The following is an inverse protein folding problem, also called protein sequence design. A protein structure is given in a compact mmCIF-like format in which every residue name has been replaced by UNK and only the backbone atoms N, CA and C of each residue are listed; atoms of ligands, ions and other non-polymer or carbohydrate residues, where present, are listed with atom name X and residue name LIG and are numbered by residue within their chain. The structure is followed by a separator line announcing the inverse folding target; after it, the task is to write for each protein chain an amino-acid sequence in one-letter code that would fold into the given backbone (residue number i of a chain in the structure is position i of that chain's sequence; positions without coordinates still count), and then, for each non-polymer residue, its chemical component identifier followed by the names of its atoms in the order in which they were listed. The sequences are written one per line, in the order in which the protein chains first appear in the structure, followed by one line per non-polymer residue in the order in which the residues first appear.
data_IF_183350141896
#
_entry.id   IF_183350141896
#
_cell.length_a   1.000
_cell.length_b   1.000
_cell.length_c   1.000
_cell.angle_alpha   90.00
_cell.angle_beta   90.00
_cell.angle_gamma   90.00
#
_symmetry.space_group_name_H-M   'P 1'
#
loop_
_entity.id
_entity.type
_entity.pdbx_description
1 polymer ?
#
# COMPACT_ATOMS: atom_id res chain seq x y z
N UNK A 1 -30.62 9.89 0.60
CA UNK A 1 -29.18 10.80 1.08
C UNK A 1 -28.46 10.32 0.83
N UNK A 2 -28.09 9.15 -0.50
CA UNK A 2 -27.14 8.96 -0.92
C UNK A 2 -26.99 8.70 -2.92
N UNK A 3 -27.72 10.28 -3.30
CA UNK A 3 -28.16 10.33 -4.64
C UNK A 3 -27.12 11.19 -5.69
N UNK A 4 -26.20 11.26 -5.05
CA UNK A 4 -24.81 12.04 -5.72
C UNK A 4 -23.82 10.55 -5.88
N UNK A 5 -23.37 10.66 -7.38
CA UNK A 5 -22.40 9.52 -7.52
C UNK A 5 -20.97 9.97 -6.95
N UNK A 6 -20.21 9.66 -6.12
CA UNK A 6 -19.04 10.17 -5.47
C UNK A 6 -17.74 8.77 -5.60
N UNK A 7 -16.96 9.26 -6.18
CA UNK A 7 -16.06 7.99 -6.09
C UNK A 7 -14.76 8.48 -6.48
N UNK A 8 -13.93 8.54 -5.16
CA UNK A 8 -12.65 9.33 -5.54
C UNK A 8 -11.18 8.29 -4.95
N UNK A 9 -11.70 6.94 -5.69
CA UNK A 9 -10.65 5.81 -5.88
C UNK A 9 -9.51 5.83 -4.38
N UNK A 10 -9.67 6.33 -3.53
CA UNK A 10 -9.44 5.94 -2.03
C UNK A 10 -9.05 4.68 -1.38
N UNK A 11 -9.98 3.86 -1.80
CA UNK A 11 -9.57 2.22 -1.14
C UNK A 11 -8.63 1.47 -2.14
N UNK A 12 -9.25 1.79 -3.34
CA UNK A 12 -8.41 1.46 -4.78
C UNK A 12 -6.93 1.63 -4.70
N UNK A 13 -6.34 3.27 -4.36
CA UNK A 13 -4.79 3.81 -4.39
C UNK A 13 -4.34 3.08 -2.99
N UNK A 14 -5.17 2.93 -1.89
CA UNK A 14 -4.44 2.28 -0.48
C UNK A 14 -3.96 0.87 -1.11
N UNK A 15 -4.90 0.18 -1.53
CA UNK A 15 -4.82 -1.31 -1.93
C UNK A 15 -3.55 -1.31 -2.89
N UNK A 16 -3.59 -0.45 -4.36
CA UNK A 16 -2.49 -0.61 -5.03
C UNK A 16 -0.97 -0.24 -4.06
N UNK A 17 -1.08 0.92 -2.92
CA UNK A 17 0.18 1.81 -1.95
C UNK A 17 0.84 -0.09 -1.52
N UNK A 18 -0.35 -0.47 -0.82
CA UNK A 18 -0.07 -1.66 0.07
C UNK A 18 1.10 -3.06 -0.83
N UNK A 19 0.61 -3.04 -2.24
CA UNK A 19 1.04 -3.95 -3.40
C UNK A 19 2.21 -2.92 -3.79
N UNK A 20 2.55 -2.12 -3.80
CA UNK A 20 3.60 -1.44 -4.44
C UNK A 20 5.13 -1.59 -3.48
N UNK A 21 4.61 -1.76 -1.86
CA UNK A 21 5.59 -1.75 -0.95
C UNK A 21 6.50 -3.13 -1.08
N UNK A 22 5.86 -4.23 -1.31
CA UNK A 22 5.66 -5.76 -1.81
C UNK A 22 6.64 -6.20 -3.22
N UNK A 23 6.29 -5.31 -3.48
CA UNK A 23 6.27 -5.76 -5.72
C UNK A 23 7.94 -6.12 -5.82
N UNK A 24 8.81 -5.54 -5.30
CA UNK A 24 10.34 -5.66 -5.32
C UNK A 24 11.43 -6.76 -4.75
N UNK A 25 10.30 -7.78 -3.75
CA UNK A 25 10.88 -8.74 -3.28
C UNK A 25 11.98 -9.60 -3.94
N UNK A 26 13.26 -10.29 -3.99
CA UNK A 26 13.82 -11.03 -4.53
C UNK A 26 14.65 -12.45 -3.86
N UNK A 27 14.28 -13.40 -3.88
CA UNK A 27 14.57 -14.90 -3.53
C UNK A 27 16.02 -15.37 -4.39
N UNK A 28 17.08 -15.76 -3.94
CA UNK A 28 18.35 -16.26 -4.10
C UNK A 28 18.30 -17.58 -3.57
N UNK A 29 18.48 -18.27 -4.76
CA UNK A 29 18.86 -19.60 -4.93
C UNK A 29 20.54 -19.78 -4.50
N UNK A 30 20.89 -20.65 -3.36
CA UNK A 30 22.24 -20.44 -3.32
C UNK A 30 22.58 -22.20 -3.16
N UNK A 31 23.81 -22.36 -4.21
CA UNK A 31 24.18 -24.21 -4.09
C UNK A 31 24.71 -24.45 -2.10
N UNK A 32 24.11 -25.32 -1.66
CA UNK A 32 24.90 -26.01 0.21
C UNK A 32 26.65 -26.07 -0.22
N UNK A 33 27.06 -26.40 -0.98
CA UNK A 33 28.24 -26.31 -1.37
C UNK A 33 29.49 -26.04 -1.49
N UNK A 34 28.85 -24.90 -2.60
CA UNK A 34 30.35 -24.07 -2.77
C UNK A 34 29.56 -22.35 -1.87
N UNK A 35 28.09 -22.34 -1.72
CA UNK A 35 27.87 -20.98 -1.26
C UNK A 35 27.66 -19.71 -2.39
N UNK A 36 27.86 -20.36 -3.73
CA UNK A 36 27.70 -19.29 -4.91
C UNK A 36 25.65 -19.03 -5.27
N UNK A 37 25.32 -18.36 -5.36
CA UNK A 37 23.96 -17.98 -6.26
C UNK A 37 24.18 -18.39 -7.42
N UNK A 38 23.23 -19.36 -7.29
CA UNK A 38 23.04 -20.10 -8.57
C UNK A 38 21.86 -19.58 -9.42
N UNK A 39 20.68 -19.16 -8.78
CA UNK A 39 19.66 -18.40 -9.65
C UNK A 39 18.92 -16.68 -8.52
N UNK A 40 18.84 -15.55 -8.87
CA UNK A 40 17.93 -14.79 -8.46
C UNK A 40 16.91 -14.26 -9.26
N UNK A 41 15.50 -14.92 -8.48
CA UNK A 41 14.25 -14.77 -9.29
C UNK A 41 13.61 -13.57 -8.23
N UNK A 42 13.06 -13.12 -8.67
CA UNK A 42 11.69 -11.88 -8.32
C UNK A 42 10.17 -12.73 -7.76
N UNK A 43 9.86 -12.36 -6.55
CA UNK A 43 8.75 -13.36 -6.37
C UNK A 43 7.46 -12.38 -6.80
N UNK A 44 6.49 -12.96 -7.57
CA UNK A 44 5.67 -11.70 -8.04
C UNK A 44 4.18 -11.93 -6.83
N UNK A 45 4.06 -10.73 -7.00
CA UNK A 45 2.96 -10.26 -6.08
C UNK A 45 1.41 -10.39 -6.61
N UNK A 46 0.23 -10.96 -5.75
CA UNK A 46 -0.72 -10.52 -6.79
C UNK A 46 -1.76 -10.56 -5.83
N UNK A 47 -2.73 -9.60 -6.15
CA UNK A 47 -3.71 -9.07 -5.50
C UNK A 47 -5.08 -10.34 -5.65
N UNK A 48 -5.55 -11.19 -4.28
CA UNK A 48 -6.43 -12.05 -4.45
C UNK A 48 -6.49 -12.57 -2.62
N UNK A 49 -7.60 -13.92 -2.75
CA UNK A 49 -8.04 -14.24 -1.39
C UNK A 49 -6.59 -15.51 -1.33
N UNK A 50 -6.63 -16.29 -0.82
CA UNK A 50 -5.62 -17.33 -0.52
C UNK A 50 -6.43 -18.80 -1.24
N UNK A 51 -7.72 -18.56 -1.11
CA UNK A 51 -8.39 -19.46 -1.86
C UNK A 51 -8.09 -19.60 -3.41
N UNK A 52 -8.26 -18.67 -3.99
CA UNK A 52 -8.05 -18.52 -5.74
C UNK A 52 -6.32 -18.56 -5.93
N UNK A 53 -6.03 -18.39 -5.34
CA UNK A 53 -4.28 -19.23 -5.47
C UNK A 53 -4.34 -20.50 -5.06
N UNK A 54 -4.86 -21.72 -4.44
CA UNK A 54 -5.03 -23.08 -4.21
C UNK A 54 -5.73 -23.69 -5.27
N UNK A 55 -6.64 -22.98 -5.36
CA UNK A 55 -7.57 -23.18 -6.60
C UNK A 55 -7.20 -23.39 -7.98
N UNK A 56 -6.70 -22.84 -8.36
CA UNK A 56 -5.16 -22.60 -9.51
C UNK A 56 -3.56 -23.66 -9.25
N UNK A 57 -3.57 -23.54 -8.48
CA UNK A 57 -2.99 -25.19 -8.01
C UNK A 57 -2.86 -26.28 -8.30
N UNK A 58 -4.12 -26.70 -7.44
CA UNK A 58 -4.94 -27.27 -8.29
C UNK A 58 -5.70 -28.08 -9.52
N UNK A 59 -5.63 -27.10 -10.20
CA UNK A 59 -6.02 -27.38 -11.58
C UNK A 59 -4.73 -27.39 -12.55
N UNK A 60 -4.03 -26.31 -12.17
CA UNK A 60 -2.48 -27.24 -12.85
C UNK A 60 -1.67 -28.41 -12.55
N UNK A 61 -2.33 -28.83 -11.36
CA UNK A 61 -1.86 -30.39 -11.13
C UNK A 61 -2.61 -31.25 -12.12
N UNK A 62 -3.81 -30.52 -12.36
CA UNK A 62 -4.39 -31.70 -13.50
C UNK A 62 -4.62 -31.47 -15.02
N UNK A 63 -4.17 -29.90 -15.36
CA UNK A 63 -4.33 -29.84 -16.66
C UNK A 63 -3.30 -29.35 -17.49
N UNK A 64 -2.60 -29.35 -18.39
CA UNK A 64 -1.34 -29.21 -19.39
C UNK A 64 -1.34 -27.41 -19.30
N UNK A 65 -2.25 -26.59 -18.54
CA UNK A 65 -2.29 -25.35 -18.83
C UNK A 65 -1.60 -24.77 -17.58
N UNK A 66 -1.22 -23.06 -18.34
CA UNK A 66 0.06 -22.52 -17.79
C UNK A 66 0.02 -22.61 -16.49
N UNK A 67 1.50 -23.25 -15.75
CA UNK A 67 1.43 -23.36 -14.65
C UNK A 67 1.79 -22.15 -13.41
N UNK A 68 1.26 -21.77 -12.19
CA UNK A 68 1.38 -20.81 -11.19
C UNK A 68 3.21 -20.90 -11.01
N UNK A 69 3.53 -20.13 -11.24
CA UNK A 69 4.93 -19.91 -10.75
C UNK A 69 5.25 -19.89 -9.57
N UNK A 70 5.96 -20.55 -8.90
CA UNK A 70 6.38 -20.61 -7.19
C UNK A 70 7.99 -19.72 -6.97
N UNK A 71 7.86 -19.01 -5.93
CA UNK A 71 6.95 -18.75 -4.89
C UNK A 71 6.46 -17.81 -5.38
N UNK A 72 5.41 -17.24 -4.79
CA UNK A 72 4.48 -16.28 -4.96
C UNK A 72 4.18 -15.20 -3.44
N UNK A 73 4.17 -14.22 -3.43
CA UNK A 73 3.38 -13.43 -2.72
C UNK A 73 1.63 -13.20 -3.39
N UNK A 74 0.45 -13.34 -2.14
CA UNK A 74 -0.41 -12.54 -2.37
C UNK A 74 -1.20 -11.53 -1.06
N UNK A 75 -1.59 -11.05 -1.65
CA UNK A 75 -2.73 -10.17 -0.37
C UNK A 75 -4.25 -9.69 -0.63
N UNK A 76 -4.79 -9.89 0.11
CA UNK A 76 -5.50 -9.32 -0.15
C UNK A 76 -6.56 -8.37 1.68
N UNK A 77 -7.45 -7.57 1.04
CA UNK A 77 -8.21 -6.85 2.39
C UNK A 77 -9.10 -7.66 2.69
N UNK A 78 -8.75 -7.78 4.54
CA UNK A 78 -9.85 -8.75 5.40
C UNK A 78 -10.68 -7.51 5.51
N UNK A 79 -10.76 -6.24 5.86
CA UNK A 79 -10.84 -5.47 6.52
C UNK A 79 -11.50 -3.98 6.72
N UNK A 80 -12.99 -3.49 6.89
CA UNK A 80 -12.30 -2.02 7.02
C UNK A 80 -13.27 -1.59 8.17
N UNK A 81 -12.53 -0.83 9.20
CA UNK A 81 -13.24 -0.59 10.59
C UNK A 81 -12.83 0.46 10.54
N UNK A 82 -14.33 1.31 11.42
CA UNK A 82 -14.06 2.83 11.85
C UNK A 82 -13.12 3.32 13.18
N UNK A 83 -12.14 3.89 12.74
CA UNK A 83 -11.54 4.61 13.89
C UNK A 83 -12.04 4.86 14.71
N UNK A 84 -12.59 4.90 15.99
CA UNK A 84 -13.57 5.47 16.82
C UNK A 84 -12.27 6.63 17.86
N UNK A 85 -10.58 6.23 17.98
CA UNK A 85 -10.07 6.94 18.61
C UNK A 85 -9.76 7.77 17.71
N UNK A 86 -9.50 8.25 16.41
CA UNK A 86 -9.32 9.48 15.90
C UNK A 86 -10.53 9.91 15.52
N UNK A 87 -11.85 10.04 16.60
CA UNK A 87 -12.85 10.70 15.58
C UNK A 87 -12.79 11.87 15.65
N UNK A 88 -13.04 12.74 14.17
CA UNK A 88 -12.95 13.78 14.27
C UNK A 88 -14.38 13.97 14.25
N UNK A 89 -14.50 15.83 14.60
CA UNK A 89 -16.48 16.40 14.40
C UNK A 89 -16.71 16.34 12.73
N UNK A 90 -17.86 15.95 12.65
CA UNK A 90 -18.73 15.91 11.43
C UNK A 90 -19.03 17.35 10.89
N UNK A 91 -18.95 18.27 11.38
CA UNK A 91 -19.28 19.75 11.22
C UNK A 91 -18.19 20.68 10.59
N UNK A 92 -17.04 19.66 10.48
CA UNK A 92 -15.84 20.60 10.76
C UNK A 92 -15.08 20.62 9.12
N UNK A 93 -15.18 21.64 8.51
CA UNK A 93 -14.59 22.03 7.29
C UNK A 93 -13.21 22.46 6.86
N UNK A 94 -12.40 21.47 6.10
CA UNK A 94 -11.46 22.69 5.44
C UNK A 94 -11.85 23.48 4.56
N UNK A 95 -11.37 24.85 4.40
CA UNK A 95 -11.30 25.87 3.56
C UNK A 95 -10.62 26.19 2.86
N UNK A 96 -10.40 26.18 1.49
CA UNK A 96 -8.98 26.47 0.33
C UNK A 96 -9.20 27.14 -0.65
N UNK A 97 -8.05 28.72 -0.23
CA UNK A 97 -8.57 29.44 -1.31
C UNK A 97 -7.97 28.80 -2.52
N UNK A 98 -7.99 28.60 -3.75
CA UNK A 98 -7.73 28.58 -4.66
C UNK A 98 -6.89 29.42 -5.67
N UNK A 99 -7.60 30.65 -6.13
CA UNK A 99 -7.15 31.62 -7.06
C UNK A 99 -6.79 32.53 -5.80
N UNK A 100 -5.30 33.17 -6.07
CA UNK A 100 -4.48 33.84 -5.39
C UNK A 100 -5.56 35.20 -4.92
N UNK A 101 -6.80 35.56 -5.87
CA UNK A 101 -7.68 36.59 -5.78
C UNK A 101 -8.78 36.35 -4.69
N UNK A 102 -8.87 35.07 -4.17
CA UNK A 102 -10.02 34.65 -2.99
C UNK A 102 -11.57 34.02 -4.28
N UNK A 103 -11.62 34.64 -5.26
CA UNK A 103 -13.04 34.18 -5.57
C UNK A 103 -13.17 32.96 -5.49
N UNK A 104 -11.95 31.96 -5.57
CA UNK A 104 -12.81 30.40 -5.69
C UNK A 104 -12.47 29.85 -4.17
N UNK A 105 -13.57 29.40 -3.53
CA UNK A 105 -13.03 28.42 -2.09
C UNK A 105 -13.83 27.37 -2.38
N UNK A 106 -12.53 26.42 -1.92
CA UNK A 106 -13.19 25.05 -2.41
C UNK A 106 -13.37 24.69 -0.44
N UNK A 107 -14.71 23.96 -0.36
CA UNK A 107 -14.76 23.36 0.89
C UNK A 107 -14.39 21.80 1.16
N UNK A 108 -14.42 21.55 1.67
CA UNK A 108 -13.81 20.09 2.28
C UNK A 108 -14.34 19.73 3.75
N UNK A 109 -15.48 18.65 3.34
CA UNK A 109 -15.52 18.27 5.07
C UNK A 109 -14.46 17.09 5.65
N UNK A 110 -13.88 17.24 6.85
CA UNK A 110 -12.41 16.41 7.14
C UNK A 110 -12.80 14.95 7.21
N UNK A 111 -11.69 14.47 6.56
CA UNK A 111 -12.08 12.70 6.24
C UNK A 111 -12.06 12.14 7.57
N UNK A 112 -12.97 11.03 7.23
CA UNK A 112 -13.66 9.64 8.60
C UNK A 112 -12.34 9.14 8.83
N UNK A 113 -12.05 8.73 9.76
CA UNK A 113 -10.40 7.87 10.11
C UNK A 113 -11.14 6.13 9.72
N UNK A 114 -10.59 5.65 8.92
CA UNK A 114 -11.28 4.28 8.51
C UNK A 114 -9.42 3.24 8.99
N UNK A 115 -9.90 2.26 9.38
CA UNK A 115 -8.92 1.21 9.27
C UNK A 115 -8.81 0.15 7.96
N UNK A 116 -8.06 -0.33 7.52
CA UNK A 116 -8.08 -0.86 6.35
C UNK A 116 -7.36 -1.96 6.82
N UNK A 117 -7.31 -3.23 7.23
CA UNK A 117 -6.75 -4.64 7.30
C UNK A 117 -6.26 -5.66 6.08
N UNK A 118 -5.40 -6.06 5.57
CA UNK A 118 -4.31 -6.49 5.09
C UNK A 118 -3.76 -7.70 5.91
N UNK A 119 -4.13 -8.94 4.95
CA UNK A 119 -3.55 -9.97 4.46
C UNK A 119 -2.29 -10.32 3.85
N UNK A 120 -1.04 -10.35 3.93
CA UNK A 120 0.06 -10.50 3.38
C UNK A 120 0.58 -11.92 3.64
N UNK A 121 0.68 -12.83 2.19
CA UNK A 121 0.93 -14.75 2.94
C UNK A 121 1.96 -14.85 1.71
N UNK A 122 2.24 -15.60 1.70
CA UNK A 122 3.73 -16.49 1.11
C UNK A 122 3.02 -17.75 0.79
N UNK A 123 3.44 -18.09 -0.71
CA UNK A 123 3.01 -19.35 -1.13
C UNK A 123 4.23 -19.90 -1.68
N UNK A 124 4.96 -21.03 -1.51
CA UNK A 124 6.27 -21.77 -1.96
C UNK A 124 6.46 -23.14 -1.85
N UNK A 125 7.35 -23.76 -2.66
CA UNK A 125 7.68 -25.17 -2.24
C UNK A 125 7.93 -25.65 -1.22
N UNK A 126 9.07 -25.00 -0.80
CA UNK A 126 9.84 -24.51 0.19
C UNK A 126 9.98 -24.36 0.95
N UNK A 127 9.75 -24.50 2.74
CA UNK A 127 9.78 -24.02 3.69
C UNK A 127 11.04 -22.74 3.84
N UNK A 128 12.13 -23.08 3.27
CA UNK A 128 12.99 -22.26 3.28
C UNK A 128 13.29 -21.19 2.58
N UNK A 129 12.57 -21.29 1.25
CA UNK A 129 12.21 -20.33 0.30
C UNK A 129 10.95 -19.13 0.99
N UNK A 130 10.03 -19.45 1.89
CA UNK A 130 9.47 -18.70 2.73
C UNK A 130 9.66 -18.43 3.35
N UNK A 131 10.69 -18.86 4.02
CA UNK A 131 11.62 -17.83 5.63
C UNK A 131 12.38 -17.21 5.19
N UNK A 132 12.88 -17.05 3.95
CA UNK A 132 13.75 -15.68 3.25
C UNK A 132 13.48 -14.99 2.65
N UNK A 133 11.76 -14.78 2.05
CA UNK A 133 10.94 -14.15 1.76
C UNK A 133 10.44 -12.91 3.22
N UNK A 134 9.88 -13.85 4.13
CA UNK A 134 9.41 -13.45 5.47
C UNK A 134 11.05 -12.53 5.97
N UNK A 135 12.01 -12.87 6.03
CA UNK A 135 13.19 -12.19 6.58
C UNK A 135 13.49 -10.96 5.77
N UNK A 136 12.99 -10.49 4.53
CA UNK A 136 12.99 -9.23 4.11
C UNK A 136 12.02 -8.50 4.10
N UNK A 137 10.71 -8.85 5.01
CA UNK A 137 9.77 -8.15 5.43
C UNK A 137 10.04 -7.97 6.34
N UNK A 138 10.23 -8.64 7.40
CA UNK A 138 10.20 -8.24 9.09
C UNK A 138 10.77 -6.86 9.28
N UNK A 139 12.06 -6.90 8.95
CA UNK A 139 13.08 -5.74 9.55
C UNK A 139 12.23 -3.91 9.55
N UNK A 140 11.70 -3.98 8.25
CA UNK A 140 10.83 -2.99 8.19
C UNK A 140 9.29 -2.27 8.95
N UNK A 141 8.97 -3.56 9.92
CA UNK A 141 8.31 -3.35 10.52
C UNK A 141 8.58 -2.96 12.30
N UNK A 142 9.15 -1.71 12.72
CA UNK A 142 9.84 -1.78 13.78
C UNK A 142 9.31 -0.95 15.15
N UNK A 143 7.83 -0.93 15.21
CA UNK A 143 7.12 -1.75 15.59
C UNK A 143 5.94 -1.87 14.24
N UNK A 144 5.72 -0.29 13.23
CA UNK A 144 5.09 0.13 12.56
C UNK A 144 6.04 0.80 11.04
N UNK A 145 5.48 0.73 10.18
CA UNK A 145 6.33 1.48 9.06
C UNK A 145 5.26 2.49 8.12
N UNK A 146 5.84 3.69 8.10
CA UNK A 146 5.47 4.95 7.94
C UNK A 146 5.36 5.29 6.43
N UNK A 147 4.67 5.40 5.54
CA UNK A 147 4.54 5.70 4.28
C UNK A 147 3.51 7.15 3.98
N UNK A 148 4.04 7.99 3.23
CA UNK A 148 3.39 9.04 2.69
C UNK A 148 2.58 9.14 1.40
N UNK A 149 1.57 8.97 0.97
CA UNK A 149 0.52 8.66 -0.30
C UNK A 149 0.22 9.99 -0.43
N UNK A 150 -0.09 10.58 -1.82
CA UNK A 150 -0.92 11.50 -2.10
C UNK A 150 -1.91 10.92 -2.92
N UNK A 151 -2.89 11.14 -1.85
CA UNK A 151 -4.28 10.20 -2.20
C UNK A 151 -4.96 11.28 -2.53
N UNK A 152 -5.43 12.44 -2.19
CA UNK A 152 -5.96 14.06 -2.76
C UNK A 152 -5.56 14.74 -2.96
N UNK A 153 -5.95 15.65 -3.86
CA UNK A 153 -5.06 16.84 -4.20
C UNK A 153 -5.22 17.82 -3.26
N UNK A 154 -6.16 17.84 -2.72
CA UNK A 154 -6.56 19.34 -2.59
C UNK A 154 -6.08 19.77 -0.71
N UNK A 155 -5.84 18.34 0.28
CA UNK A 155 -4.90 18.31 1.23
C UNK A 155 -3.31 18.55 0.76
N UNK A 156 -2.77 18.57 -0.33
CA UNK A 156 -1.81 19.02 -0.67
C UNK A 156 -1.77 20.48 -0.65
N UNK A 157 -2.04 21.37 -0.81
CA UNK A 157 -2.36 22.67 -0.76
C UNK A 157 -1.99 23.57 0.88
N UNK A 158 -2.00 22.55 1.72
CA UNK A 158 -1.80 23.21 3.29
C UNK A 158 -0.32 22.98 3.50
N UNK A 159 0.42 23.68 3.17
CA UNK A 159 1.75 24.28 3.22
C UNK A 159 2.11 23.45 4.96
N UNK A 160 3.22 22.97 4.60
CA UNK A 160 3.58 22.10 6.03
C UNK A 160 4.82 23.24 6.92
N UNK A 161 4.09 23.24 8.12
CA UNK A 161 4.76 24.43 8.98
C UNK A 161 6.28 24.19 8.76
N UNK A 162 7.12 23.32 7.94
CA UNK A 162 8.22 23.37 7.51
C UNK A 162 8.60 24.48 6.95
N UNK A 163 7.39 24.04 5.66
CA UNK A 163 7.39 24.96 4.34
C UNK A 163 7.73 26.65 4.71
N UNK A 164 7.06 26.84 5.72
CA UNK A 164 7.26 28.53 6.08
C UNK A 164 8.41 29.02 6.37
N UNK A 165 8.80 28.16 6.95
CA UNK A 165 10.28 28.15 7.19
C UNK A 165 11.66 29.02 5.72
N UNK A 166 11.34 28.21 4.72
CA UNK A 166 12.13 28.49 3.73
C UNK A 166 11.76 29.28 2.86
N UNK A 167 10.37 29.92 3.03
CA UNK A 167 9.98 31.45 2.38
C UNK A 167 10.58 32.25 2.86
N UNK A 168 11.00 32.59 4.59
CA UNK A 168 11.68 33.93 4.73
C UNK A 168 12.96 34.02 4.86
N UNK A 169 13.71 33.80 3.59
CA UNK A 169 14.79 34.29 3.26
C UNK A 169 14.75 35.71 3.12
N UNK A 170 15.64 36.99 3.61
CA UNK A 170 15.32 38.15 3.38
C UNK A 170 16.12 38.28 1.98
N UNK A 171 15.83 38.63 1.16
CA UNK A 171 16.67 39.45 -0.32
C UNK A 171 17.91 40.24 0.27
N UNK A 172 18.66 40.07 0.58
CA UNK A 172 19.78 40.92 1.16
C UNK A 172 20.23 41.29 -0.51
N UNK A 173 19.98 42.99 -0.29
CA UNK A 173 20.65 44.04 -1.24
C UNK A 173 21.65 44.07 -1.72
#
# INVERSE_FOLDING_TARGET
MLGSHFYNQIVRKNIIAFGTLFNNITMKSTDPSSGEVLEEQKVPLAYGPKQKFLVRLEENASSSKIAITLPRLYFEMTGIDYDSTRKTSPIQKYKTIIDGNGNEVRVQYVPVPYNLSFELGVIAKSQDDALQIVEQILPYFQPSFSITLNMICLLYTSPSPRDRQKSRMPSSA
#
